data_IF_319508365064
#
_entry.id   IF_319508365064
#
_cell.length_a   1.000
_cell.length_b   1.000
_cell.length_c   1.000
_cell.angle_alpha   90.00
_cell.angle_beta   90.00
_cell.angle_gamma   90.00
#
_symmetry.space_group_name_H-M   'P 1'
#
loop_
_entity.id
_entity.type
_entity.pdbx_description
1 polymer ?
#
# COMPACT_ATOMS: atom_id res chain seq x y z
N UNK A 1 -19.11 -41.23 2.57
CA UNK A 1 -19.74 -39.68 2.93
C UNK A 1 -18.60 -39.09 3.11
N UNK A 2 -18.13 -39.19 4.75
CA UNK A 2 -17.06 -38.61 5.41
C UNK A 2 -15.67 -37.90 4.63
N UNK A 3 -15.26 -39.24 4.40
CA UNK A 3 -13.76 -39.69 3.51
C UNK A 3 -14.38 -38.26 2.51
N UNK A 4 -15.26 -38.08 1.57
CA UNK A 4 -15.46 -37.20 -0.02
C UNK A 4 -16.04 -36.00 1.03
N UNK A 5 -16.28 -35.56 1.83
CA UNK A 5 -16.28 -34.46 2.21
C UNK A 5 -14.55 -34.14 2.70
N UNK A 6 -14.44 -34.45 3.48
CA UNK A 6 -13.00 -34.28 4.03
C UNK A 6 -12.05 -34.50 2.51
N UNK A 7 -12.17 -35.11 1.24
CA UNK A 7 -11.28 -35.02 0.63
C UNK A 7 -11.35 -33.30 -0.76
N UNK A 8 -12.77 -33.14 -0.58
CA UNK A 8 -13.76 -32.08 -1.22
C UNK A 8 -13.00 -30.79 -0.47
N UNK A 9 -13.44 -30.75 1.03
CA UNK A 9 -12.35 -29.52 1.53
C UNK A 9 -11.07 -29.59 1.19
N UNK A 10 -10.01 -30.51 1.48
CA UNK A 10 -8.54 -30.53 1.18
C UNK A 10 -8.63 -29.97 -0.50
N UNK A 11 -9.20 -30.61 -1.31
CA UNK A 11 -8.76 -29.82 -2.57
C UNK A 11 -9.24 -28.41 -2.71
N UNK A 12 -10.29 -27.52 -2.17
CA UNK A 12 -10.62 -26.51 -2.30
C UNK A 12 -9.38 -25.19 -1.17
N UNK A 13 -8.97 -26.53 -0.51
CA UNK A 13 -8.41 -25.38 0.55
C UNK A 13 -7.13 -25.48 -0.15
N UNK A 14 -6.30 -26.25 -1.17
CA UNK A 14 -4.99 -26.53 -1.50
C UNK A 14 -5.52 -25.30 -3.10
N UNK A 15 -6.64 -25.73 -3.94
CA UNK A 15 -6.91 -24.28 -4.82
C UNK A 15 -7.02 -22.63 -4.37
N UNK A 16 -6.91 -22.64 -3.04
CA UNK A 16 -7.09 -21.28 -2.26
C UNK A 16 -5.64 -20.63 -2.14
N UNK A 17 -4.68 -21.88 -1.56
CA UNK A 17 -3.58 -21.68 -0.76
C UNK A 17 -2.40 -21.68 -2.37
N UNK A 18 -2.81 -22.10 -3.50
CA UNK A 18 -2.02 -22.20 -4.90
C UNK A 18 -2.45 -20.79 -4.81
N UNK A 19 -3.88 -20.58 -5.42
CA UNK A 19 -4.37 -19.18 -6.09
C UNK A 19 -3.28 -17.57 -4.93
N UNK A 20 -3.04 -17.65 -3.60
CA UNK A 20 -2.39 -16.95 -2.93
C UNK A 20 -1.25 -17.06 -3.31
N UNK A 21 -0.72 -18.73 -3.54
CA UNK A 21 1.27 -18.42 -3.91
C UNK A 21 1.53 -17.68 -5.14
N UNK A 22 0.66 -17.83 -6.29
CA UNK A 22 0.55 -17.22 -8.09
C UNK A 22 0.39 -16.31 -8.01
N UNK A 23 0.25 -15.28 -6.69
CA UNK A 23 0.56 -13.78 -6.84
C UNK A 23 1.65 -12.96 -6.47
N UNK A 24 1.85 -12.16 -7.78
CA UNK A 24 3.02 -11.88 -7.94
C UNK A 24 3.72 -10.99 -6.99
N UNK A 25 4.52 -10.71 -6.45
CA UNK A 25 5.29 -9.87 -5.34
C UNK A 25 4.90 -8.35 -5.50
N UNK A 26 5.67 -8.17 -6.30
CA UNK A 26 4.56 -6.77 -6.80
C UNK A 26 3.79 -6.90 -6.51
N UNK A 27 2.40 -7.05 -7.09
CA UNK A 27 1.38 -7.04 -7.06
C UNK A 27 0.87 -6.89 -5.28
N UNK A 28 1.72 -7.37 -4.30
CA UNK A 28 1.17 -7.63 -3.09
C UNK A 28 1.71 -6.70 -1.93
N UNK A 29 2.93 -6.16 -2.83
CA UNK A 29 3.30 -4.95 -2.45
C UNK A 29 2.75 -3.88 -2.55
N UNK A 30 1.94 -3.46 -3.80
CA UNK A 30 1.16 -2.50 -4.22
C UNK A 30 -0.20 -2.79 -3.46
N UNK A 31 -0.72 -3.98 -2.95
CA UNK A 31 -1.90 -4.19 -2.26
C UNK A 31 -1.60 -3.85 -0.76
N UNK A 32 -0.42 -3.85 -0.16
CA UNK A 32 -0.08 -3.35 1.41
C UNK A 32 0.24 -1.53 1.23
N UNK A 33 1.22 -1.40 -0.18
CA UNK A 33 1.08 0.12 0.31
C UNK A 33 -0.30 0.69 -0.12
N UNK A 34 -1.30 0.56 -1.16
CA UNK A 34 -2.79 0.60 -0.62
C UNK A 34 -3.57 0.31 0.38
N UNK A 35 -3.55 -0.47 0.87
CA UNK A 35 -4.24 -0.93 2.80
C UNK A 35 -3.38 -0.29 3.67
N UNK A 36 -2.26 0.21 3.79
CA UNK A 36 -1.57 1.01 4.48
C UNK A 36 -1.97 2.56 4.02
N UNK A 37 -2.27 3.41 2.78
CA UNK A 37 -2.86 4.25 2.48
C UNK A 37 -3.63 4.55 3.25
N UNK A 38 -4.80 3.50 2.92
CA UNK A 38 -6.20 3.48 3.44
C UNK A 38 -6.59 3.43 4.72
N UNK A 39 -5.71 3.16 5.35
CA UNK A 39 -5.67 2.48 6.69
C UNK A 39 -5.23 4.27 7.38
N UNK A 40 -4.15 4.98 6.89
CA UNK A 40 -4.11 6.51 7.16
C UNK A 40 -5.06 7.30 6.87
N UNK A 41 -5.33 7.17 5.43
CA UNK A 41 -6.82 8.27 5.31
C UNK A 41 -7.86 7.68 6.10
N UNK A 42 -8.21 6.75 6.75
CA UNK A 42 -9.54 6.55 7.50
C UNK A 42 -8.70 6.99 8.90
N UNK A 43 -7.67 6.84 9.54
CA UNK A 43 -7.52 7.07 10.70
C UNK A 43 -8.02 9.01 11.01
N UNK A 44 -7.52 9.49 9.89
CA UNK A 44 -7.85 10.87 9.83
C UNK A 44 -9.05 11.56 9.26
N UNK A 45 -10.28 10.23 9.34
CA UNK A 45 -11.45 10.92 8.99
C UNK A 45 -12.22 11.01 10.46
N UNK A 46 -13.16 11.74 10.29
CA UNK A 46 -13.78 12.60 11.33
C UNK A 46 -14.41 11.20 11.56
N UNK A 47 -15.99 10.28 11.33
CA UNK A 47 -16.06 9.22 11.44
C UNK A 47 -15.43 7.52 10.43
N UNK A 48 -14.35 7.49 11.18
CA UNK A 48 -13.17 6.14 10.62
C UNK A 48 -14.26 5.16 10.22
N UNK A 49 -15.34 4.77 10.97
CA UNK A 49 -15.70 3.64 10.80
C UNK A 49 -17.09 3.55 9.82
N UNK A 50 -17.43 4.68 9.06
CA UNK A 50 -18.23 4.69 7.83
C UNK A 50 -17.40 5.15 6.62
N UNK A 51 -15.83 5.09 6.82
CA UNK A 51 -14.71 4.82 5.62
C UNK A 51 -15.02 3.88 4.72
N UNK A 52 -14.95 4.33 3.90
CA UNK A 52 -14.76 2.83 2.42
C UNK A 52 -13.83 3.16 1.39
N UNK A 53 -13.04 2.59 1.04
CA UNK A 53 -12.03 2.90 -0.13
C UNK A 53 -13.03 2.34 -1.10
N UNK A 54 -13.28 2.72 -1.67
CA UNK A 54 -14.23 3.13 -3.55
C UNK A 54 -13.31 1.99 -4.95
N UNK A 55 -11.49 2.95 -4.84
CA UNK A 55 -11.19 2.34 -5.89
C UNK A 55 -9.30 2.62 -5.03
N UNK A 56 -8.47 1.90 -5.74
CA UNK A 56 -7.42 2.78 -6.10
C UNK A 56 -6.75 2.72 -7.25
N UNK A 57 -5.82 3.65 -7.61
CA UNK A 57 -4.73 3.46 -8.34
C UNK A 57 -3.53 3.54 -8.25
N UNK A 58 -2.80 2.90 -8.85
CA UNK A 58 -1.45 3.06 -8.58
C UNK A 58 -0.63 3.04 -9.48
N UNK A 59 0.76 3.93 -9.74
CA UNK A 59 1.62 4.57 -10.49
C UNK A 59 3.21 4.33 -9.58
N UNK A 60 3.68 3.59 -10.73
CA UNK A 60 4.66 3.44 -9.83
C UNK A 60 5.93 4.03 -11.41
N UNK A 61 7.07 4.64 -11.02
CA UNK A 61 7.67 5.05 -11.95
C UNK A 61 9.72 4.55 -11.08
N UNK A 62 10.43 3.64 -12.14
CA UNK A 62 11.86 3.86 -11.78
C UNK A 62 12.33 5.24 -11.98
N UNK A 63 12.75 5.81 -11.09
CA UNK A 63 13.76 6.85 -11.23
C UNK A 63 15.17 6.77 -11.76
N UNK A 64 15.72 7.91 -12.68
CA UNK A 64 17.04 7.97 -13.11
C UNK A 64 17.72 9.30 -13.43
N UNK A 65 18.62 9.11 -13.68
CA UNK A 65 19.56 10.45 -13.75
C UNK A 65 19.57 11.69 -12.86
N UNK A 66 18.78 12.49 -12.76
CA UNK A 66 18.46 14.09 -12.44
C UNK A 66 17.83 14.01 -11.49
N UNK A 67 16.80 12.95 -11.66
CA UNK A 67 15.71 12.66 -10.60
C UNK A 67 16.10 11.36 -9.55
N UNK A 68 16.62 10.70 -10.10
CA UNK A 68 17.22 9.50 -9.34
C UNK A 68 18.07 10.73 -8.14
N UNK A 69 19.07 11.48 -8.58
CA UNK A 69 20.06 12.08 -7.74
C UNK A 69 19.19 13.17 -6.63
N UNK A 70 18.34 14.04 -7.11
CA UNK A 70 17.11 15.11 -6.06
C UNK A 70 16.78 14.25 -5.17
N UNK A 71 16.46 12.99 -5.55
CA UNK A 71 15.37 11.94 -4.60
C UNK A 71 16.38 11.43 -4.08
N UNK A 72 17.57 10.81 -4.12
CA UNK A 72 18.67 10.36 -2.89
C UNK A 72 18.91 11.59 -1.91
N UNK A 73 19.27 12.82 -2.16
CA UNK A 73 19.65 13.68 -1.55
C UNK A 73 18.52 14.35 -0.69
N UNK A 74 17.55 13.96 -0.79
CA UNK A 74 16.22 14.26 0.23
C UNK A 74 16.16 12.98 0.77
N UNK A 75 17.04 12.43 0.71
CA UNK A 75 16.67 10.67 1.85
C UNK A 75 17.21 11.50 3.23
N UNK A 76 16.25 11.69 4.33
CA UNK A 76 16.84 11.94 5.56
C UNK A 76 18.00 11.14 6.40
N UNK A 77 18.11 10.29 5.59
CA UNK A 77 19.29 8.91 6.01
C UNK A 77 20.15 8.92 5.69
N UNK A 78 21.54 8.99 5.90
CA UNK A 78 23.01 9.00 5.42
C UNK A 78 23.40 7.49 4.96
N UNK A 79 22.99 6.16 5.64
CA UNK A 79 22.78 4.78 5.11
C UNK A 79 22.11 4.19 3.80
N UNK A 80 20.81 5.50 3.94
CA UNK A 80 19.98 4.76 2.45
C UNK A 80 20.56 5.67 1.23
N UNK A 81 21.18 7.03 1.54
CA UNK A 81 21.88 7.21 0.32
C UNK A 81 22.97 6.88 -0.03
N UNK A 82 24.17 6.45 0.55
CA UNK A 82 24.78 5.41 0.30
C UNK A 82 24.64 4.13 0.00
N UNK A 83 23.41 3.42 0.33
CA UNK A 83 22.88 2.63 -0.42
C UNK A 83 22.50 2.51 -1.78
N UNK A 84 21.66 3.21 -1.96
CA UNK A 84 21.29 3.65 -3.24
C UNK A 84 22.22 3.72 -4.14
N UNK A 85 23.11 5.07 -3.83
CA UNK A 85 24.42 4.82 -4.90
C UNK A 85 25.40 4.34 -5.18
N UNK A 86 25.71 3.47 -4.30
CA UNK A 86 26.19 2.01 -3.96
C UNK A 86 25.54 0.70 -5.08
N UNK A 87 24.43 1.22 -5.11
CA UNK A 87 23.78 -0.10 -6.06
C UNK A 87 23.31 -1.29 -4.70
N UNK A 88 23.33 -0.80 -3.75
CA UNK A 88 22.72 -2.26 -2.64
C UNK A 88 21.37 -2.03 -2.61
N UNK A 89 20.51 -0.95 -3.25
CA UNK A 89 19.29 -0.60 -3.12
C UNK A 89 18.74 -0.08 -4.61
N UNK A 90 18.05 -0.61 -5.10
CA UNK A 90 17.01 0.28 -6.40
C UNK A 90 16.37 1.26 -4.90
N UNK A 91 16.29 2.61 -6.23
CA UNK A 91 14.97 3.24 -5.90
C UNK A 91 13.77 3.64 -6.69
N UNK A 92 12.42 3.39 -6.39
CA UNK A 92 11.45 3.61 -7.62
C UNK A 92 10.33 4.63 -6.44
N UNK A 93 10.07 5.22 -7.55
CA UNK A 93 8.50 6.02 -6.83
C UNK A 93 7.43 5.30 -6.74
N UNK A 94 6.86 5.39 -5.86
CA UNK A 94 5.22 4.86 -6.52
C UNK A 94 4.24 6.04 -5.49
N UNK A 95 3.13 6.30 -6.45
CA UNK A 95 2.18 6.88 -5.94
C UNK A 95 0.73 6.01 -5.95
N UNK A 96 0.33 6.13 -4.70
CA UNK A 96 -1.15 5.59 -4.44
C UNK A 96 -2.46 6.43 -4.21
N UNK A 97 -3.09 6.50 -5.70
CA UNK A 97 -4.56 7.49 -5.29
C UNK A 97 -5.64 6.73 -5.06
N UNK A 98 -6.03 7.23 -3.97
CA UNK A 98 -7.52 6.57 -2.90
C UNK A 98 -8.63 7.56 -3.23
N UNK A 99 -9.62 6.73 -3.87
CA UNK A 99 -10.84 7.68 -3.93
C UNK A 99 -11.15 6.60 -3.32
N UNK A 100 -12.18 7.61 -2.07
CA UNK A 100 -12.69 7.09 -1.08
C UNK A 100 -14.46 7.72 -0.40
N UNK A 101 -14.85 7.15 0.48
CA UNK A 101 -16.13 8.11 0.92
C UNK A 101 -16.08 7.70 2.42
N UNK A 102 -16.60 8.80 2.98
CA UNK A 102 -16.53 9.00 4.57
C UNK A 102 -17.74 9.59 5.07
N UNK A 103 -18.44 9.40 6.06
CA UNK A 103 -19.52 10.67 6.72
C UNK A 103 -18.85 11.49 7.39
N UNK A 104 -19.30 13.02 7.72
CA UNK A 104 -19.27 14.04 7.79
C UNK A 104 -19.76 13.61 9.26
N UNK A 105 -19.40 14.85 10.48
CA UNK A 105 -19.84 14.82 11.20
C UNK A 105 -21.79 14.91 11.67
N UNK A 106 -22.87 15.17 10.88
CA UNK A 106 -24.12 15.04 10.43
C UNK A 106 -24.51 14.01 9.87
N UNK A 107 -23.21 12.84 9.47
CA UNK A 107 -24.25 11.77 9.09
C UNK A 107 -24.04 11.21 7.21
N UNK A 108 -23.53 12.96 6.56
CA UNK A 108 -23.33 12.81 5.55
C UNK A 108 -22.65 11.91 4.43
N UNK A 109 -22.71 11.43 3.88
CA UNK A 109 -21.45 10.68 3.13
C UNK A 109 -20.83 11.48 1.89
N UNK A 110 -19.01 11.77 2.37
CA UNK A 110 -19.14 12.75 1.31
C UNK A 110 -17.46 11.82 0.49
N UNK A 111 -17.24 12.39 -0.90
CA UNK A 111 -16.65 11.42 -1.71
C UNK A 111 -15.04 11.97 -1.28
N UNK A 112 -14.25 11.76 -1.44
CA UNK A 112 -12.86 12.46 -1.14
C UNK A 112 -11.82 11.50 -1.83
N UNK A 113 -10.37 12.11 -2.06
CA UNK A 113 -9.31 11.65 -2.82
C UNK A 113 -7.99 11.77 -2.02
N UNK A 114 -7.68 10.87 -1.40
CA UNK A 114 -5.96 10.53 -1.11
C UNK A 114 -5.38 10.31 -1.59
N UNK A 115 -3.71 10.82 -1.81
CA UNK A 115 -2.44 10.34 -2.15
C UNK A 115 -1.46 10.08 -1.45
N UNK A 116 -0.78 8.93 -1.54
CA UNK A 116 0.27 8.32 -0.53
C UNK A 116 1.34 8.33 -1.45
N UNK A 117 2.66 9.00 -1.43
CA UNK A 117 3.45 9.18 -2.04
C UNK A 117 4.35 7.43 -0.92
N UNK A 118 5.42 6.58 -2.01
CA UNK A 118 6.26 5.78 -1.22
C UNK A 118 7.36 5.65 -2.17
N UNK A 119 8.70 5.60 -1.07
CA UNK A 119 9.68 5.26 -1.30
C UNK A 119 10.11 3.83 -1.78
N UNK A 120 10.00 3.00 -2.72
CA UNK A 120 10.92 1.74 -2.92
C UNK A 120 12.23 1.37 -3.12
N UNK A 121 12.23 0.57 -1.94
CA UNK A 121 14.17 0.31 -1.65
C UNK A 121 14.29 -1.33 -2.68
N UNK A 122 12.85 -2.05 -2.80
CA UNK A 122 12.89 -3.45 -2.87
C UNK A 122 11.94 -3.89 -3.00
N UNK A 123 11.70 -5.11 -3.42
CA UNK A 123 10.05 -5.91 -3.70
C UNK A 123 9.38 -6.05 -2.10
N UNK A 124 10.23 -6.04 -0.98
CA UNK A 124 9.62 -6.14 0.28
C UNK A 124 9.84 -4.73 1.14
N UNK A 125 10.46 -3.61 0.68
CA UNK A 125 10.52 -2.16 1.62
C UNK A 125 10.17 -1.24 0.49
N UNK A 126 9.07 -0.84 1.00
CA UNK A 126 8.72 0.73 0.74
C UNK A 126 8.64 1.26 2.00
N UNK A 127 8.68 2.41 2.00
CA UNK A 127 8.88 3.93 2.54
C UNK A 127 7.52 4.40 2.21
N UNK A 128 6.51 5.23 3.41
CA UNK A 128 5.99 6.00 3.45
C UNK A 128 7.08 7.58 3.02
N UNK A 129 6.28 8.19 2.31
CA UNK A 129 7.40 9.78 2.64
C UNK A 129 6.14 11.04 2.92
N UNK A 130 5.01 10.38 1.86
CA UNK A 130 3.93 11.81 2.50
C UNK A 130 2.28 11.28 2.25
N UNK A 131 1.94 11.66 2.71
CA UNK A 131 0.42 11.21 2.71
C UNK A 131 -0.69 12.73 2.15
N UNK A 132 -1.34 13.15 1.37
CA UNK A 132 -2.32 14.16 0.84
C UNK A 132 -3.79 13.70 0.69
N UNK A 133 -4.41 14.57 1.70
CA UNK A 133 -5.74 14.03 1.96
C UNK A 133 -6.69 15.21 1.08
N UNK A 134 -7.19 15.46 -0.02
CA UNK A 134 -8.37 16.38 -0.31
C UNK A 134 -7.72 17.46 -0.32
N UNK A 135 -6.00 17.78 -0.88
CA UNK A 135 -5.17 18.72 -1.24
C UNK A 135 -4.33 18.98 0.09
N UNK A 136 -4.62 18.38 1.02
CA UNK A 136 -4.12 18.44 2.53
C UNK A 136 -3.06 18.25 2.74
N UNK A 137 -1.77 18.45 3.03
CA UNK A 137 -0.58 17.13 3.41
C UNK A 137 -0.22 17.13 4.81
N UNK A 138 -0.44 15.75 4.97
CA UNK A 138 -0.47 15.39 6.60
C UNK A 138 1.01 16.29 7.08
N UNK A 139 1.54 16.30 8.08
CA UNK A 139 2.96 17.02 9.06
C UNK A 139 4.10 15.65 8.51
N UNK A 140 4.85 15.57 8.67
CA UNK A 140 5.84 15.20 8.20
C UNK A 140 6.41 14.25 9.61
N UNK A 141 6.23 14.56 10.69
CA UNK A 141 5.91 13.79 11.96
C UNK A 141 5.46 12.55 12.05
N UNK A 142 3.80 12.95 11.60
CA UNK A 142 2.80 12.12 11.25
C UNK A 142 2.93 10.66 10.48
N UNK A 143 3.21 11.22 9.18
CA UNK A 143 3.85 10.62 8.65
C UNK A 143 5.16 9.38 8.89
N UNK A 144 6.12 10.28 9.64
CA UNK A 144 6.93 8.91 10.36
C UNK A 144 6.49 8.45 11.32
N UNK A 145 5.58 8.48 12.02
CA UNK A 145 5.40 7.31 13.09
C UNK A 145 4.18 6.44 12.42
N UNK A 146 3.60 6.59 11.16
CA UNK A 146 2.87 5.40 10.58
C UNK A 146 3.89 4.75 9.73
N UNK A 147 4.78 5.21 9.12
CA UNK A 147 5.90 4.39 8.53
C UNK A 147 6.50 3.40 9.02
N UNK A 148 6.92 4.26 10.25
CA UNK A 148 7.42 3.10 11.09
C UNK A 148 6.53 1.94 11.60
N UNK A 149 5.03 1.73 11.43
CA UNK A 149 4.10 0.90 12.40
C UNK A 149 3.71 0.19 11.28
N UNK A 150 4.03 0.65 9.56
CA UNK A 150 3.37 0.22 8.53
C UNK A 150 4.47 -0.90 7.30
N UNK A 151 5.46 -1.54 8.06
CA UNK A 151 6.39 -1.63 7.52
C UNK A 151 5.95 -2.89 6.01
N UNK A 152 5.89 -2.21 5.06
CA UNK A 152 5.32 -2.60 3.61
C UNK A 152 6.07 -4.23 3.32
N UNK A 153 5.07 -5.05 3.79
CA UNK A 153 5.74 -6.80 3.42
C UNK A 153 5.16 -6.96 2.46
N UNK A 154 5.56 -8.05 0.91
CA UNK A 154 4.76 -8.64 0.53
C UNK A 154 4.23 -9.96 0.98
N UNK A 155 4.52 -10.55 1.66
CA UNK A 155 4.12 -11.83 2.00
C UNK A 155 2.55 -12.65 1.91
N UNK A 156 2.19 -13.35 2.80
CA UNK A 156 1.26 -13.89 2.35
C UNK A 156 -0.24 -13.58 2.69
N UNK A 157 -0.36 -12.56 3.84
CA UNK A 157 -1.23 -11.41 4.29
C UNK A 157 -1.33 -10.75 2.83
N UNK A 158 -0.51 -9.83 2.43
CA UNK A 158 -0.59 -8.67 1.37
C UNK A 158 -1.02 -9.87 0.09
N UNK A 159 -0.91 -10.65 -0.60
CA UNK A 159 -1.06 -11.58 -1.66
C UNK A 159 -2.60 -11.92 -1.52
N UNK A 160 -2.77 -11.89 -0.10
CA UNK A 160 -4.33 -12.32 0.11
C UNK A 160 -5.47 -10.71 0.14
N UNK A 161 -4.96 -10.01 0.44
CA UNK A 161 -4.95 -8.41 0.53
C UNK A 161 -5.66 -8.17 -1.22
N UNK A 162 -4.67 -8.33 -1.62
CA UNK A 162 -4.29 -8.25 -3.02
C UNK A 162 -5.19 -8.93 -3.96
N UNK A 163 -5.85 -9.84 -3.65
CA UNK A 163 -7.15 -11.14 -4.44
C UNK A 163 -8.46 -10.17 -4.01
N UNK A 164 -8.23 -9.64 -2.92
CA UNK A 164 -9.47 -9.46 -1.86
C UNK A 164 -9.77 -7.98 -2.81
N UNK A 165 -8.97 -7.43 -2.80
CA UNK A 165 -9.59 -5.79 -3.63
C UNK A 165 -9.54 -6.13 -4.81
N UNK A 166 -9.02 -6.99 -5.52
CA UNK A 166 -9.17 -7.52 -7.40
C UNK A 166 -10.65 -8.21 -7.28
N UNK A 167 -11.02 -8.73 -6.22
CA UNK A 167 -12.43 -9.07 -6.26
C UNK A 167 -13.54 -8.46 -6.13
N UNK A 168 -13.15 -7.16 -5.24
CA UNK A 168 -13.87 -5.96 -5.16
C UNK A 168 -13.91 -5.32 -6.25
N UNK A 169 -13.19 -5.09 -7.03
CA UNK A 169 -12.92 -4.06 -8.44
C UNK A 169 -12.45 -2.98 -8.03
N UNK A 170 -11.88 -3.48 -6.03
CA UNK A 170 -11.40 -2.15 -6.20
C UNK A 170 -9.88 -1.48 -6.34
N UNK A 171 -9.15 -2.61 -7.54
CA UNK A 171 -7.68 -1.96 -7.93
C UNK A 171 -7.82 -3.36 -9.22
#
# INVERSE_FOLDING_TARGET
MKKLIVFGLLVVMGGIVAAIALVPTQDAQNAAMTEACSSIIKSRMKSPSSYSMEKALISSKQLSGEELNKKIESLQVESLRDGVRNGLFTLKNADIFVDFQASNAFGVQLKGLGKCEYNIFSEDWASLESVIIDGNALPSVDVTIESVGNKINSGFSSKLKYLQYKLQGKI
#
